data_IF_403136138140
#
_entry.id   IF_403136138140
#
_cell.length_a   1.000
_cell.length_b   1.000
_cell.length_c   1.000
_cell.angle_alpha   90.00
_cell.angle_beta   90.00
_cell.angle_gamma   90.00
#
_symmetry.space_group_name_H-M   'P 1'
#
loop_
_entity.id
_entity.type
_entity.pdbx_description
1 polymer ?
#
# COMPACT_ATOMS: atom_id res chain seq x y z
N UNK A 1 23.06 8.17 -19.22
CA UNK A 1 23.39 7.07 -17.71
C UNK A 1 22.41 7.92 -16.69
N UNK A 2 21.55 7.68 -16.14
CA UNK A 2 20.46 8.25 -15.31
C UNK A 2 19.58 7.98 -14.25
N UNK A 3 18.75 7.26 -15.44
CA UNK A 3 17.49 6.86 -14.26
C UNK A 3 17.58 5.92 -13.72
N UNK A 4 18.64 4.90 -13.86
CA UNK A 4 18.82 3.35 -13.42
C UNK A 4 19.53 3.68 -11.77
N UNK A 5 20.39 5.01 -11.76
CA UNK A 5 20.24 5.51 -10.42
C UNK A 5 19.73 5.48 -9.17
N UNK A 6 18.80 6.41 -9.93
CA UNK A 6 17.62 6.80 -9.33
C UNK A 6 16.90 5.52 -8.70
N UNK A 7 16.75 4.10 -9.83
CA UNK A 7 16.17 3.06 -9.21
C UNK A 7 17.42 2.14 -8.35
N UNK A 8 18.04 2.48 -8.14
CA UNK A 8 19.07 2.04 -6.97
C UNK A 8 19.13 3.15 -5.50
N UNK A 9 19.12 4.42 -6.02
CA UNK A 9 18.51 5.46 -4.90
C UNK A 9 17.30 5.32 -4.18
N UNK A 10 16.56 4.71 -4.74
CA UNK A 10 14.74 4.88 -4.29
C UNK A 10 15.13 3.11 -3.79
N UNK A 11 15.51 2.17 -4.68
CA UNK A 11 16.16 0.50 -3.57
C UNK A 11 16.66 0.98 -2.48
N UNK A 12 17.72 1.51 -2.14
CA UNK A 12 18.29 2.09 -0.99
C UNK A 12 17.63 2.84 0.06
N UNK A 13 16.64 3.80 -0.08
CA UNK A 13 15.74 4.18 0.97
C UNK A 13 14.96 2.81 1.33
N UNK A 14 14.45 2.16 0.97
CA UNK A 14 13.57 1.12 1.26
C UNK A 14 14.31 0.04 1.65
N UNK A 15 15.43 0.23 1.54
CA UNK A 15 16.65 -0.68 2.52
C UNK A 15 16.88 0.00 3.46
N UNK A 16 17.26 0.89 3.67
CA UNK A 16 17.40 2.01 4.72
C UNK A 16 16.05 1.98 5.84
N UNK A 17 14.47 2.22 5.11
CA UNK A 17 13.88 2.05 6.32
C UNK A 17 13.76 0.42 6.78
N UNK A 18 13.78 -0.55 6.13
CA UNK A 18 13.74 -1.70 6.63
C UNK A 18 14.55 -1.93 7.72
N UNK A 19 15.88 -1.44 7.63
CA UNK A 19 17.08 -1.65 8.77
C UNK A 19 16.58 -0.70 9.94
N UNK A 20 16.20 0.49 9.27
CA UNK A 20 16.32 1.59 10.76
C UNK A 20 15.28 1.67 11.55
N UNK A 21 14.16 0.99 10.56
CA UNK A 21 12.71 1.28 11.46
C UNK A 21 12.24 0.32 11.78
N UNK A 22 11.80 -1.30 11.23
CA UNK A 22 11.71 -2.50 11.22
C UNK A 22 12.92 -3.23 11.83
N UNK A 23 13.81 -3.35 11.64
CA UNK A 23 14.39 -4.06 12.47
C UNK A 23 15.43 -3.65 13.98
N UNK A 24 15.57 -2.30 14.16
CA UNK A 24 16.20 -1.78 15.07
C UNK A 24 14.64 -1.42 16.57
N UNK A 25 15.57 -2.90 17.13
CA UNK A 25 14.34 -3.24 18.49
C UNK A 25 14.78 -1.59 19.37
N UNK A 26 15.91 -0.68 19.25
CA UNK A 26 15.90 0.15 20.34
C UNK A 26 15.16 1.28 19.79
N UNK A 27 14.39 1.52 18.79
CA UNK A 27 12.96 1.88 18.74
C UNK A 27 12.13 2.77 19.56
N UNK A 28 12.58 2.19 20.56
CA UNK A 28 11.40 2.36 21.55
C UNK A 28 11.01 3.74 22.09
N UNK A 29 11.86 4.96 21.81
CA UNK A 29 11.95 6.21 22.05
C UNK A 29 11.15 6.81 20.62
N UNK A 30 9.86 7.19 21.21
CA UNK A 30 9.20 8.25 19.67
C UNK A 30 9.80 9.60 19.51
N UNK A 31 10.76 10.19 20.30
CA UNK A 31 11.64 11.25 20.04
C UNK A 31 12.68 11.16 18.71
N UNK A 32 13.40 9.67 18.71
CA UNK A 32 14.43 8.84 18.06
C UNK A 32 13.48 8.96 16.92
N UNK A 33 12.23 7.77 17.17
CA UNK A 33 11.43 7.54 16.10
C UNK A 33 11.65 8.32 14.65
N UNK A 34 11.05 9.55 15.71
CA UNK A 34 10.35 10.54 14.81
C UNK A 34 10.75 11.16 13.91
N UNK A 35 12.63 11.72 14.85
CA UNK A 35 14.00 12.09 13.86
C UNK A 35 14.15 11.34 12.74
N UNK A 36 14.06 10.18 12.95
CA UNK A 36 14.21 8.93 11.93
C UNK A 36 14.04 9.28 10.49
N UNK A 37 12.31 8.96 11.18
CA UNK A 37 10.97 9.41 10.06
C UNK A 37 11.45 10.69 9.28
N UNK A 38 11.72 11.48 10.25
CA UNK A 38 11.82 12.70 9.51
C UNK A 38 13.39 12.94 8.18
N UNK A 39 14.11 12.43 8.94
CA UNK A 39 15.81 11.83 8.20
C UNK A 39 15.15 11.38 6.74
N UNK A 40 14.39 10.40 6.44
CA UNK A 40 14.15 9.69 5.50
C UNK A 40 13.15 10.13 4.68
N UNK A 41 12.08 11.05 5.09
CA UNK A 41 11.71 11.77 4.22
C UNK A 41 12.38 13.11 3.64
N UNK A 42 12.90 13.74 3.98
CA UNK A 42 13.85 14.61 3.69
C UNK A 42 14.56 14.09 2.78
N UNK A 43 15.52 13.04 2.86
CA UNK A 43 16.36 12.10 1.75
C UNK A 43 15.49 11.47 0.53
N UNK A 44 13.78 11.35 0.78
CA UNK A 44 12.31 11.11 -0.07
C UNK A 44 12.46 12.26 -0.81
N UNK A 45 12.56 13.56 -0.39
CA UNK A 45 12.05 14.46 -1.14
C UNK A 45 13.09 14.94 -2.12
N UNK A 46 14.50 15.23 -1.73
CA UNK A 46 15.33 15.27 -2.08
C UNK A 46 15.77 14.46 -3.39
N UNK A 47 15.44 13.15 -2.92
CA UNK A 47 15.27 12.27 -4.39
C UNK A 47 14.35 12.45 -5.54
N UNK A 48 13.10 12.74 -5.18
CA UNK A 48 12.17 13.61 -5.89
C UNK A 48 12.12 14.88 -6.79
N UNK A 49 13.20 15.33 -6.15
CA UNK A 49 13.54 16.76 -6.66
C UNK A 49 14.55 16.63 -7.69
N UNK A 50 15.68 15.67 -7.69
CA UNK A 50 16.64 15.02 -8.26
C UNK A 50 16.34 14.31 -9.55
N UNK A 51 15.03 13.84 -9.46
CA UNK A 51 14.25 13.37 -10.81
C UNK A 51 14.70 13.78 -12.35
N UNK A 52 15.05 13.33 -13.37
CA UNK A 52 15.57 14.22 -14.65
C UNK A 52 14.08 14.12 -15.17
N UNK A 53 13.93 14.73 -16.11
CA UNK A 53 12.62 15.19 -16.97
C UNK A 53 12.62 13.87 -17.77
N UNK A 54 11.09 13.89 -18.33
CA UNK A 54 10.88 12.63 -19.18
C UNK A 54 11.04 12.90 -20.19
N UNK A 55 12.25 11.38 -20.66
CA UNK A 55 12.56 11.65 -21.77
C UNK A 55 11.50 11.72 -22.99
N UNK A 56 11.71 11.88 -24.33
CA UNK A 56 10.54 11.65 -25.30
C UNK A 56 11.07 10.03 -25.61
N UNK A 57 9.20 9.37 -25.49
CA UNK A 57 9.41 7.99 -26.05
C UNK A 57 10.59 7.68 -27.43
N UNK A 58 11.23 6.81 -27.91
CA UNK A 58 11.51 6.82 -29.15
C UNK A 58 10.16 5.78 -29.98
N UNK A 59 10.16 6.43 -31.06
CA UNK A 59 9.39 6.23 -32.06
C UNK A 59 9.16 4.31 -31.93
N UNK A 60 9.92 3.53 -31.63
CA UNK A 60 9.69 2.07 -31.20
C UNK A 60 9.00 1.88 -30.19
N UNK A 61 8.61 2.97 -29.12
CA UNK A 61 8.11 2.85 -27.72
C UNK A 61 9.17 2.90 -26.79
N UNK A 62 8.36 2.62 -25.53
CA UNK A 62 9.19 3.09 -23.93
C UNK A 62 10.15 1.45 -23.50
N UNK A 63 11.08 1.50 -23.94
CA UNK A 63 12.15 0.35 -23.98
C UNK A 63 12.00 -0.14 -22.59
N UNK A 64 11.95 1.02 -21.50
CA UNK A 64 11.79 0.68 -20.02
C UNK A 64 10.95 1.39 -18.87
N UNK A 65 10.41 0.44 -18.04
CA UNK A 65 9.44 1.68 -17.35
C UNK A 65 10.28 2.27 -16.70
N UNK A 66 11.74 1.75 -16.36
CA UNK A 66 12.52 3.18 -15.11
C UNK A 66 12.36 4.88 -15.65
N UNK A 67 12.05 4.85 -17.09
CA UNK A 67 12.08 6.52 -17.81
C UNK A 67 10.51 7.16 -18.06
N UNK A 68 9.39 6.41 -17.12
CA UNK A 68 8.15 6.79 -17.01
C UNK A 68 7.81 7.97 -15.52
N UNK A 69 7.22 8.95 -15.37
CA UNK A 69 6.97 9.41 -14.91
C UNK A 69 5.96 8.66 -13.75
N UNK A 70 5.05 7.88 -13.93
CA UNK A 70 4.28 7.12 -13.54
C UNK A 70 5.21 6.19 -12.39
N UNK A 71 6.59 5.28 -13.18
CA UNK A 71 7.09 4.52 -12.07
C UNK A 71 7.30 5.52 -11.07
N UNK A 72 8.32 6.83 -11.23
CA UNK A 72 8.59 7.53 -10.22
C UNK A 72 8.09 7.97 -9.17
N UNK A 73 6.41 8.12 -9.54
CA UNK A 73 5.83 8.68 -8.83
C UNK A 73 5.04 7.44 -7.45
N UNK A 74 4.81 6.45 -8.40
CA UNK A 74 4.78 5.01 -8.13
C UNK A 74 5.74 4.92 -6.79
N UNK A 75 6.97 4.86 -7.22
CA UNK A 75 8.29 4.18 -5.99
C UNK A 75 8.28 5.22 -4.76
N UNK A 76 8.06 7.15 -5.32
CA UNK A 76 7.81 7.84 -4.23
C UNK A 76 6.41 7.42 -3.14
N UNK A 77 5.47 6.89 -3.57
CA UNK A 77 4.62 6.42 -3.01
C UNK A 77 4.31 5.31 -2.23
N UNK A 78 5.39 4.46 -2.72
CA UNK A 78 5.45 3.19 -1.96
C UNK A 78 6.59 3.46 -0.96
N UNK A 79 7.86 4.31 -0.94
CA UNK A 79 8.16 4.57 0.19
C UNK A 79 7.52 5.21 1.29
N UNK A 80 6.56 6.09 0.95
CA UNK A 80 5.81 6.86 1.88
C UNK A 80 5.17 5.88 2.51
N UNK A 81 4.52 5.24 2.05
CA UNK A 81 3.74 3.95 2.82
C UNK A 81 4.66 3.38 3.95
N UNK A 82 5.94 2.37 2.79
CA UNK A 82 6.47 1.83 3.70
C UNK A 82 7.06 2.73 5.10
N UNK A 83 7.37 3.54 5.06
CA UNK A 83 7.83 4.52 6.17
C UNK A 83 6.47 4.83 6.77
N UNK A 84 5.29 5.39 6.70
CA UNK A 84 4.90 5.63 7.87
C UNK A 84 3.77 4.33 8.15
N UNK A 85 3.93 2.96 7.50
CA UNK A 85 3.21 2.09 8.58
C UNK A 85 3.35 1.98 9.53
N UNK A 86 4.25 1.97 10.30
CA UNK A 86 4.46 1.66 11.63
C UNK A 86 3.61 3.02 12.45
N UNK A 87 3.74 4.24 12.19
CA UNK A 87 3.08 5.21 12.53
C UNK A 87 1.31 4.62 12.61
N UNK A 88 0.92 4.22 11.04
CA UNK A 88 -0.74 4.25 10.92
C UNK A 88 -0.82 2.66 11.64
N UNK A 89 -0.11 1.86 11.69
CA UNK A 89 -0.42 0.66 12.81
C UNK A 89 -0.15 0.26 14.66
N UNK A 90 0.39 1.84 14.72
CA UNK A 90 0.52 1.81 16.44
C UNK A 90 -0.57 2.83 16.70
N UNK A 91 -1.48 1.84 17.29
CA UNK A 91 -2.54 2.03 17.71
C UNK A 91 -2.86 3.68 19.33
N UNK A 92 -1.49 3.36 19.96
CA UNK A 92 -1.43 4.07 21.00
C UNK A 92 -1.56 5.40 20.43
N UNK A 93 -1.38 5.79 19.46
CA UNK A 93 -1.01 7.12 19.08
C UNK A 93 -2.42 7.52 18.24
N UNK A 94 -2.95 8.22 18.94
CA UNK A 94 -4.14 9.04 18.66
C UNK A 94 -4.54 10.63 18.41
N UNK A 95 -4.28 11.45 17.09
CA UNK A 95 -4.33 12.21 17.41
C UNK A 95 -4.06 13.36 16.05
N UNK A 96 -4.82 14.57 15.80
CA UNK A 96 -4.38 15.50 14.52
C UNK A 96 -3.38 15.01 13.43
N UNK A 97 -1.84 14.77 14.38
CA UNK A 97 -0.93 14.51 13.15
C UNK A 97 -0.94 13.28 12.69
N UNK A 98 -1.38 12.23 13.88
CA UNK A 98 -1.63 10.86 13.23
C UNK A 98 -3.09 10.69 11.95
N UNK A 99 -4.14 11.81 11.89
CA UNK A 99 -4.91 11.66 11.10
C UNK A 99 -4.09 12.39 9.79
N UNK A 100 -3.26 13.23 9.93
CA UNK A 100 -2.77 13.61 8.48
C UNK A 100 -1.33 12.71 8.17
N UNK A 101 -1.41 11.63 8.88
CA UNK A 101 -0.25 10.41 8.39
C UNK A 101 -1.25 9.59 7.84
N UNK A 102 -2.28 8.99 8.14
CA UNK A 102 -3.21 8.09 7.70
C UNK A 102 -3.90 9.13 6.10
N UNK A 103 -4.21 10.11 5.98
CA UNK A 103 -4.37 11.07 4.85
C UNK A 103 -3.51 10.95 4.13
N UNK A 104 -2.16 11.07 4.19
CA UNK A 104 -1.38 10.87 3.20
C UNK A 104 -0.87 9.36 2.72
N UNK A 105 -0.72 8.74 3.29
CA UNK A 105 -0.99 7.10 2.94
C UNK A 105 -2.18 6.73 2.42
N UNK A 106 -3.62 7.23 2.57
CA UNK A 106 -4.52 6.76 1.83
C UNK A 106 -4.04 7.82 0.48
N UNK A 107 -3.65 8.83 -0.16
CA UNK A 107 -3.42 9.62 -1.39
C UNK A 107 -2.55 8.28 -1.83
N UNK A 108 -1.65 8.58 -1.38
CA UNK A 108 -0.15 7.63 -1.33
C UNK A 108 -0.43 6.25 -1.98
N UNK A 109 -1.64 5.73 -1.55
CA UNK A 109 -1.84 4.31 -1.78
C UNK A 109 -3.11 4.17 -3.22
N UNK A 110 -3.89 5.25 -2.70
CA UNK A 110 -4.83 5.70 -4.62
C UNK A 110 -3.98 5.97 -5.49
N UNK A 111 -3.23 6.94 -5.58
CA UNK A 111 -2.25 6.41 -6.69
C UNK A 111 -1.20 5.67 -7.48
N UNK A 112 -0.97 4.83 -6.43
CA UNK A 112 -0.42 3.69 -6.78
C UNK A 112 -1.17 2.93 -7.78
N UNK A 113 -2.36 2.64 -7.02
CA UNK A 113 -3.70 1.62 -8.07
C UNK A 113 -3.31 2.06 -9.05
N UNK A 114 -3.80 3.42 -9.07
CA UNK A 114 -4.06 4.35 -10.56
C UNK A 114 -3.13 4.04 -11.51
N UNK A 115 -1.95 4.20 -11.06
CA UNK A 115 -0.77 4.47 -11.46
C UNK A 115 -0.18 2.62 -11.99
N UNK A 116 -0.54 1.83 -11.29
CA UNK A 116 -0.41 0.02 -11.60
C UNK A 116 -1.44 -0.45 -12.76
N UNK A 117 -2.40 0.55 -12.67
CA UNK A 117 -3.97 0.04 -13.63
C UNK A 117 -3.37 0.66 -15.10
N UNK A 118 -2.46 2.11 -14.87
CA UNK A 118 -2.11 2.71 -16.15
C UNK A 118 -1.24 2.00 -16.67
N UNK A 119 -0.25 1.56 -16.39
CA UNK A 119 1.02 0.37 -16.32
C UNK A 119 0.69 -0.86 -16.73
N UNK A 120 0.00 -1.44 -15.64
CA UNK A 120 -0.59 -3.14 -16.68
C UNK A 120 -1.43 -3.70 -17.35
N UNK A 121 -2.19 -2.79 -17.82
CA UNK A 121 -3.84 -3.32 -18.75
C UNK A 121 -3.78 -2.58 -19.42
N UNK A 122 -3.71 -3.00 -20.96
CA UNK A 122 -3.82 -2.61 -22.13
C UNK A 122 -2.18 -2.78 -22.98
N UNK A 123 -1.10 -3.09 -22.15
CA UNK A 123 0.12 -2.38 -22.26
C UNK A 123 1.25 -4.01 -22.32
N UNK A 124 1.55 -4.37 -23.15
CA UNK A 124 2.56 -5.58 -22.87
C UNK A 124 3.75 -5.13 -21.78
N UNK A 125 3.53 -5.24 -20.45
CA UNK A 125 4.25 -4.77 -19.44
C UNK A 125 4.88 -6.38 -18.81
N UNK A 126 6.20 -6.35 -18.45
CA UNK A 126 7.02 -7.00 -17.27
C UNK A 126 5.89 -7.25 -16.46
N UNK A 127 4.80 -8.07 -15.81
CA UNK A 127 4.64 -8.34 -14.58
C UNK A 127 5.44 -8.38 -13.78
N UNK A 128 6.06 -8.19 -12.54
CA UNK A 128 7.06 -8.98 -11.66
C UNK A 128 6.19 -9.03 -10.22
N UNK A 129 6.53 -10.64 -9.49
CA UNK A 129 6.22 -10.87 -8.14
C UNK A 129 6.26 -9.31 -7.39
N UNK A 130 7.48 -8.53 -7.46
CA UNK A 130 7.75 -7.42 -7.04
C UNK A 130 6.42 -6.29 -6.95
N UNK A 131 5.80 -6.08 -8.27
CA UNK A 131 4.74 -5.05 -8.83
C UNK A 131 3.02 -6.33 -7.62
N UNK A 132 2.85 -7.44 -7.55
CA UNK A 132 2.23 -7.88 -6.99
C UNK A 132 2.34 -7.42 -5.55
N UNK A 133 3.07 -7.67 -4.89
CA UNK A 133 3.20 -7.12 -3.51
C UNK A 133 2.92 -5.74 -3.36
N UNK A 134 3.74 -5.20 -4.09
CA UNK A 134 3.85 -3.29 -3.76
C UNK A 134 1.82 -2.73 -3.98
N UNK A 135 1.57 -3.81 -4.85
CA UNK A 135 -0.29 -3.36 -5.58
C UNK A 135 -1.22 -3.56 -3.84
N UNK A 136 -0.55 -4.70 -3.67
CA UNK A 136 -1.64 -5.82 -2.53
C UNK A 136 -1.47 -4.65 -1.05
N UNK A 137 0.37 -4.40 -1.06
CA UNK A 137 0.07 -3.39 -0.02
C UNK A 137 -0.12 -2.16 0.15
N UNK A 138 -0.31 -1.60 -0.88
CA UNK A 138 -0.90 0.16 -1.74
C UNK A 138 -2.65 -0.09 -1.53
N UNK A 139 -3.16 -1.52 -1.84
CA UNK A 139 -4.83 -1.86 -1.53
C UNK A 139 -4.73 -1.81 -0.70
N UNK A 140 -4.25 -2.73 0.84
CA UNK A 140 -4.45 -2.84 2.25
C UNK A 140 -4.31 -1.87 2.76
N UNK A 141 -3.24 -1.10 2.22
CA UNK A 141 -3.50 0.12 3.28
C UNK A 141 -4.34 1.90 3.06
N UNK A 142 -4.84 1.13 1.62
CA UNK A 142 -6.19 2.15 1.25
C UNK A 142 -7.12 1.79 1.67
N UNK A 143 -7.58 0.55 2.13
CA UNK A 143 -8.55 -0.02 3.04
C UNK A 143 -8.18 0.40 4.18
N UNK A 144 -7.28 0.08 4.88
CA UNK A 144 -6.99 0.49 6.32
C UNK A 144 -7.33 2.16 6.63
N UNK A 145 -6.58 2.15 5.32
CA UNK A 145 -7.11 4.15 5.78
C UNK A 145 -8.41 4.64 6.35
N UNK A 146 -9.65 3.94 5.59
CA UNK A 146 -10.77 4.56 5.20
C UNK A 146 -11.11 3.74 6.61
N UNK A 147 -10.95 2.77 6.81
CA UNK A 147 -11.51 1.73 8.31
C UNK A 147 -10.76 2.55 9.47
N UNK A 148 -10.13 3.54 9.61
CA UNK A 148 -8.61 3.78 10.74
C UNK A 148 -9.59 5.21 11.15
N UNK A 149 -9.38 6.20 10.02
CA UNK A 149 -9.67 7.78 10.07
C UNK A 149 -11.16 8.08 9.90
N UNK A 150 -11.71 8.53 10.74
CA UNK A 150 -12.93 9.46 9.99
C UNK A 150 -12.50 10.48 9.26
N UNK A 151 -11.21 10.84 8.81
CA UNK A 151 -10.82 12.33 8.57
C UNK A 151 -10.47 11.79 6.63
N UNK A 152 -10.24 10.74 6.44
CA UNK A 152 -9.86 9.96 4.97
C UNK A 152 -10.95 9.33 4.69
N UNK A 153 -12.08 9.11 5.26
CA UNK A 153 -13.22 8.75 4.76
C UNK A 153 -13.91 9.91 4.66
N UNK A 154 -14.14 11.30 5.33
CA UNK A 154 -14.48 12.37 4.63
C UNK A 154 -13.66 13.30 3.58
N UNK A 155 -12.61 13.19 3.39
CA UNK A 155 -11.92 13.48 2.11
C UNK A 155 -11.93 12.71 1.00
N UNK A 156 -12.58 11.42 1.13
CA UNK A 156 -13.07 10.42 0.03
C UNK A 156 -14.31 10.72 -0.55
N UNK A 157 -14.43 10.57 -1.62
CA UNK A 157 -15.96 10.47 -2.11
C UNK A 157 -15.96 9.08 -2.38
N UNK A 158 -17.44 8.55 -2.50
CA UNK A 158 -17.73 7.40 -3.23
C UNK A 158 -17.26 7.06 -3.95
N UNK A 159 -17.36 8.20 -4.78
CA UNK A 159 -17.02 7.21 -6.34
C UNK A 159 -15.47 7.23 -6.78
N UNK A 160 -14.98 8.01 -5.63
CA UNK A 160 -13.56 7.54 -5.66
C UNK A 160 -12.87 6.26 -5.08
N UNK A 161 -13.40 6.37 -4.39
CA UNK A 161 -13.28 4.71 -3.11
C UNK A 161 -13.57 3.78 -4.12
N UNK A 162 -15.03 3.50 -4.61
CA UNK A 162 -15.35 2.81 -5.81
C UNK A 162 -13.98 2.85 -6.85
N UNK A 163 -13.80 3.47 -7.91
CA UNK A 163 -13.09 3.50 -8.66
C UNK A 163 -11.29 2.86 -8.43
N UNK A 164 -10.93 3.33 -7.17
CA UNK A 164 -9.73 2.83 -6.34
C UNK A 164 -10.18 1.71 -6.44
N UNK A 165 -10.88 0.82 -5.62
CA UNK A 165 -10.78 -0.41 -5.59
C UNK A 165 -10.60 -1.60 -6.98
N UNK A 166 -11.96 -1.06 -7.95
CA UNK A 166 -11.39 -1.60 -9.08
C UNK A 166 -10.55 -1.31 -9.57
N UNK A 167 -9.59 0.00 -9.77
CA UNK A 167 -8.27 -0.28 -10.26
C UNK A 167 -7.40 -1.34 -10.08
N UNK A 168 -7.68 -1.38 -8.51
CA UNK A 168 -6.24 -2.48 -7.64
C UNK A 168 -7.10 -3.61 -8.01
N UNK A 169 -7.94 -4.27 -8.09
CA UNK A 169 -8.80 -6.15 -8.30
C UNK A 169 -8.40 -5.51 -9.89
N UNK A 170 -8.56 -4.72 -10.86
CA UNK A 170 -8.16 -5.28 -12.06
C UNK A 170 -7.07 -5.57 -12.36
N UNK A 171 -5.94 -5.01 -11.41
CA UNK A 171 -4.61 -5.39 -12.09
C UNK A 171 -4.29 -6.59 -11.14
N UNK A 172 -5.33 -6.88 -10.12
CA UNK A 172 -4.51 -7.82 -9.23
C UNK A 172 -5.42 -9.13 -10.31
N UNK A 173 -6.38 -9.31 -11.09
CA UNK A 173 -6.84 -9.87 -11.68
C UNK A 173 -5.89 -10.49 -12.99
N UNK A 174 -4.75 -9.80 -13.32
CA UNK A 174 -4.72 -9.27 -14.72
C UNK A 174 -3.02 -10.42 -13.93
N UNK A 175 -2.83 -9.80 -12.82
CA UNK A 175 -1.59 -10.55 -12.29
C UNK A 175 -1.51 -12.33 -11.73
N UNK A 176 -3.28 -12.44 -11.21
CA UNK A 176 -3.86 -13.48 -11.33
C UNK A 176 -3.84 -14.77 -12.51
N UNK A 177 -3.90 -13.97 -13.59
CA UNK A 177 -3.94 -14.77 -14.79
C UNK A 177 -3.03 -15.00 -14.95
N UNK A 178 -1.58 -14.33 -14.64
CA UNK A 178 -0.28 -14.86 -15.71
C UNK A 178 0.35 -15.62 -14.87
N UNK A 179 -0.34 -15.83 -13.23
CA UNK A 179 0.44 -16.51 -12.20
C UNK A 179 -0.45 -16.80 -11.16
N UNK A 180 -1.23 -18.41 -11.16
CA UNK A 180 -2.22 -19.31 -10.50
C UNK A 180 -2.08 -18.64 -8.91
N UNK A 181 -0.44 -18.66 -8.46
CA UNK A 181 -0.22 -18.01 -7.20
C UNK A 181 -0.97 -16.66 -6.89
N UNK A 182 -0.81 -15.92 -7.87
CA UNK A 182 -0.93 -14.59 -7.54
C UNK A 182 -3.01 -14.60 -6.99
N UNK A 183 -3.77 -15.69 -7.61
CA UNK A 183 -5.08 -15.85 -7.36
C UNK A 183 -5.43 -15.69 -5.89
N UNK A 184 -4.91 -15.90 -4.88
CA UNK A 184 -5.59 -15.68 -3.24
C UNK A 184 -5.40 -13.95 -2.91
N UNK A 185 -4.69 -13.02 -3.63
CA UNK A 185 -4.47 -11.94 -3.30
C UNK A 185 -5.47 -11.10 -3.64
N UNK A 186 -5.62 -11.19 -5.38
CA UNK A 186 -6.97 -11.00 -5.94
C UNK A 186 -8.33 -11.12 -4.93
N UNK A 187 -8.31 -12.49 -4.62
CA UNK A 187 -9.53 -12.57 -3.59
C UNK A 187 -9.97 -11.97 -2.75
N UNK A 188 -9.22 -12.27 -1.69
CA UNK A 188 -9.22 -11.65 -0.61
C UNK A 188 -9.22 -9.85 -0.82
N UNK A 189 -8.44 -9.49 -1.53
CA UNK A 189 -8.33 -8.17 -1.98
C UNK A 189 -9.77 -7.81 -2.45
N UNK A 190 -10.73 -8.36 -3.15
CA UNK A 190 -11.82 -8.37 -3.20
C UNK A 190 -13.06 -8.33 -2.17
N UNK A 191 -12.25 -9.39 -1.64
CA UNK A 191 -13.64 -9.38 -0.09
C UNK A 191 -13.80 -8.21 0.63
N UNK A 192 -12.38 -7.69 0.93
CA UNK A 192 -11.86 -6.10 1.70
C UNK A 192 -12.59 -5.63 0.79
N UNK A 193 -12.30 -5.02 -0.21
CA UNK A 193 -12.94 -3.86 -0.88
C UNK A 193 -14.37 -4.13 -0.65
N UNK A 194 -15.23 -4.98 -1.11
CA UNK A 194 -16.50 -5.31 -1.01
C UNK A 194 -16.78 -4.81 0.43
N UNK A 195 -16.73 -5.69 1.69
CA UNK A 195 -16.95 -5.32 2.90
C UNK A 195 -16.83 -3.33 3.03
N UNK A 196 -15.51 -2.89 2.68
CA UNK A 196 -15.79 -1.25 2.78
C UNK A 196 -16.42 -0.74 2.08
N UNK A 197 -17.06 -0.93 1.41
CA UNK A 197 -18.31 -0.57 0.08
C UNK A 197 -19.22 -0.20 0.87
N UNK A 198 -19.70 -1.72 1.73
CA UNK A 198 -21.20 -1.63 1.95
C UNK A 198 -20.76 -0.74 3.43
N UNK A 199 -19.80 -1.03 4.29
CA UNK A 199 -19.47 -0.18 5.34
C UNK A 199 -19.83 1.58 4.97
N UNK A 200 -19.12 2.02 3.97
CA UNK A 200 -19.09 3.28 3.59
C UNK A 200 -20.68 3.72 3.07
N UNK A 201 -20.68 2.47 2.49
CA UNK A 201 -22.64 3.03 2.15
C UNK A 201 -23.60 3.21 3.51
N UNK A 202 -23.35 2.06 4.54
CA UNK A 202 -24.20 2.51 5.76
C UNK A 202 -23.65 3.54 6.49
N UNK A 203 -22.26 4.25 6.30
CA UNK A 203 -22.04 5.37 6.87
C UNK A 203 -22.85 6.40 6.69
N UNK A 204 -23.21 6.80 5.03
CA UNK A 204 -24.06 7.94 4.67
C UNK A 204 -25.18 7.78 5.00
N UNK A 205 -25.99 6.89 5.42
CA UNK A 205 -27.39 6.47 5.93
C UNK A 205 -27.87 6.40 7.64
N UNK A 206 -26.70 7.58 7.50
CA UNK A 206 -26.94 8.23 8.99
C UNK A 206 -26.79 7.13 10.45
N UNK A 207 -26.26 5.61 10.24
CA UNK A 207 -26.44 5.06 11.42
C UNK A 207 -24.88 5.29 12.15
N UNK A 208 -24.55 6.13 12.65
CA UNK A 208 -23.58 6.71 13.40
C UNK A 208 -23.02 6.03 14.44
N UNK A 209 -23.48 4.86 14.84
CA UNK A 209 -23.17 4.09 15.68
C UNK A 209 -22.23 2.41 14.64
N UNK A 210 -21.67 2.49 13.39
CA UNK A 210 -20.56 1.45 13.12
C UNK A 210 -19.61 2.27 13.39
N UNK A 211 -18.95 2.53 14.38
CA UNK A 211 -17.32 1.98 13.77
C UNK A 211 -17.62 0.23 13.88
N UNK A 212 -16.81 0.05 12.51
CA UNK A 212 -16.96 -2.07 12.76
C UNK A 212 -16.64 -2.62 13.96
N UNK A 213 -17.49 -2.45 14.72
CA UNK A 213 -16.95 -3.33 15.63
C UNK A 213 -16.86 -4.26 15.56
N UNK A 214 -15.98 -5.48 15.64
CA UNK A 214 -16.07 -6.44 15.31
C UNK A 214 -16.68 -6.75 13.47
N UNK A 215 -15.78 -6.31 12.29
CA UNK A 215 -16.21 -7.19 11.18
C UNK A 215 -15.76 -8.47 11.30
N UNK A 216 -16.78 -9.07 11.15
CA UNK A 216 -17.06 -10.88 11.28
C UNK A 216 -16.31 -11.15 9.92
N UNK A 217 -14.80 -10.56 9.60
CA UNK A 217 -13.79 -11.44 9.04
C UNK A 217 -13.67 -12.32 8.72
N UNK A 218 -14.03 -13.34 9.58
CA UNK A 218 -14.41 -14.59 9.62
C UNK A 218 -15.33 -15.35 8.82
N UNK A 219 -16.22 -14.54 8.22
CA UNK A 219 -17.27 -15.19 7.25
C UNK A 219 -16.79 -14.72 6.26
N UNK A 220 -15.64 -13.98 5.78
CA UNK A 220 -15.49 -13.46 4.35
C UNK A 220 -13.85 -13.84 3.96
N UNK A 221 -12.99 -14.58 5.24
CA UNK A 221 -12.03 -15.10 5.13
C UNK A 221 -11.58 -16.57 4.25
N UNK A 222 -11.28 -16.22 3.28
CA UNK A 222 -10.56 -17.80 2.92
C UNK A 222 -10.61 -18.68 3.94
N UNK A 223 -11.34 -20.23 3.90
CA UNK A 223 -11.48 -20.66 4.96
C UNK A 223 -9.99 -21.25 5.82
N UNK A 224 -9.53 -21.12 5.45
CA UNK A 224 -7.84 -20.96 5.72
C UNK A 224 -6.45 -19.66 5.69
N UNK A 225 -7.06 -18.50 6.05
CA UNK A 225 -6.23 -17.42 6.23
C UNK A 225 -5.01 -17.45 7.03
N UNK A 226 -4.89 -18.61 8.02
CA UNK A 226 -3.52 -18.94 8.64
C UNK A 226 -2.58 -19.72 7.93
N UNK A 227 -3.37 -20.65 7.09
CA UNK A 227 -2.59 -21.87 6.01
C UNK A 227 -2.45 -20.50 4.50
N UNK A 228 -3.12 -19.77 4.11
CA UNK A 228 -2.79 -18.62 3.25
C UNK A 228 -1.41 -17.61 3.87
N UNK A 229 -1.66 -16.92 5.08
CA UNK A 229 -0.18 -16.54 5.53
C UNK A 229 1.19 -17.33 5.72
N UNK A 230 0.99 -18.78 5.94
CA UNK A 230 2.04 -19.79 5.64
C UNK A 230 2.36 -20.21 4.26
N UNK A 231 1.75 -19.99 3.00
CA UNK A 231 1.97 -20.30 2.64
C UNK A 231 1.90 -19.24 1.23
N UNK A 232 2.04 -18.14 1.72
CA UNK A 232 2.60 -16.71 1.14
C UNK A 232 3.72 -16.32 1.99
N UNK A 233 4.31 -16.93 2.92
CA UNK A 233 5.80 -16.94 3.62
C UNK A 233 6.45 -17.81 3.04
N UNK A 234 6.25 -19.00 2.28
CA UNK A 234 6.63 -20.22 1.71
C UNK A 234 7.26 -19.59 0.15
N UNK A 235 6.24 -18.75 -0.23
CA UNK A 235 5.89 -18.36 -2.00
C UNK A 235 7.19 -17.90 -2.21
N UNK A 236 7.62 -16.76 -1.47
CA UNK A 236 8.47 -16.01 -1.80
C UNK A 236 8.73 -14.46 -0.58
N UNK A 237 9.56 -14.82 0.56
CA UNK A 237 9.81 -13.47 1.09
C UNK A 237 9.90 -12.37 1.43
N UNK A 238 8.73 -11.79 2.31
CA UNK A 238 9.08 -10.17 2.97
C UNK A 238 8.36 -10.02 3.85
N UNK A 239 9.55 -10.54 4.99
CA UNK A 239 9.30 -10.08 6.66
C UNK A 239 8.88 -9.08 7.23
N UNK A 240 8.14 -7.81 5.78
CA UNK A 240 7.63 -6.77 6.14
C UNK A 240 6.25 -7.09 5.98
N UNK A 241 5.84 -7.97 4.84
CA UNK A 241 4.03 -8.30 4.87
C UNK A 241 3.90 -9.17 5.99
N UNK A 242 4.00 -10.04 6.32
CA UNK A 242 4.45 -10.58 7.81
C UNK A 242 3.81 -10.35 8.63
N UNK A 243 4.32 -8.85 9.36
CA UNK A 243 4.09 -7.98 10.04
C UNK A 243 2.87 -7.09 9.76
N UNK A 244 2.29 -6.92 8.93
CA UNK A 244 1.78 -6.03 7.96
C UNK A 244 0.15 -6.93 8.56
N UNK A 245 0.32 -7.95 7.66
CA UNK A 245 -1.05 -9.40 7.84
C UNK A 245 -1.10 -9.62 9.60
N UNK A 246 0.06 -9.58 10.23
CA UNK A 246 -0.11 -9.96 11.97
C UNK A 246 -0.23 -8.56 12.62
N UNK A 247 -0.57 -7.62 12.64
CA UNK A 247 -0.64 -6.66 12.88
C UNK A 247 -2.29 -6.22 12.60
N UNK A 248 -2.50 -6.54 11.01
CA UNK A 248 -4.05 -6.76 10.55
C UNK A 248 -4.53 -7.86 11.15
N UNK A 249 -4.71 -8.81 11.72
CA UNK A 249 -4.93 -10.07 12.10
C UNK A 249 -4.88 -9.81 13.59
N UNK A 250 -4.10 -9.02 13.89
CA UNK A 250 -4.32 -9.01 15.98
C UNK A 250 -5.81 -8.15 15.90
N UNK A 251 -5.52 -6.90 15.38
CA UNK A 251 -6.22 -5.61 14.54
C UNK A 251 -7.91 -5.98 14.42
N UNK A 252 -8.01 -7.00 13.78
CA UNK A 252 -9.09 -7.80 13.64
C UNK A 252 -9.70 -8.67 14.84
N UNK A 253 -8.70 -9.66 14.95
CA UNK A 253 -8.46 -10.67 15.98
C UNK A 253 -8.70 -10.58 16.99
N UNK A 254 -9.07 -9.26 17.73
CA UNK A 254 -8.34 -9.17 19.52
C UNK A 254 -9.01 -10.44 20.08
N UNK A 255 -8.05 -11.13 21.13
CA UNK A 255 -8.29 -12.59 21.62
C UNK A 255 -8.64 -11.97 22.57
#
# INVERSE_FOLDING_TARGET
>A
MTYGIHAFRNRSLLGCIQTQIYADTTLSDPEICGARVQELLDRLENWKASIPPPMPPPESGTLSFFTTPDWYQANYNLVILHLFRVQITNQNERGKAVEAVFSRCLFAAKDICHSYRRQFIGKPTTCTWGALHNLFLAGLTYLYCLWMSPEARRLSRHDQISSTCIDCTMVLVVLAERWADAAPYRDIFEALASSTMTMIANSQQGDITAQPSHLSWEEYCPKDLSQWVENVAESGNSSGIDQLMSGFMDDLFPS
#
